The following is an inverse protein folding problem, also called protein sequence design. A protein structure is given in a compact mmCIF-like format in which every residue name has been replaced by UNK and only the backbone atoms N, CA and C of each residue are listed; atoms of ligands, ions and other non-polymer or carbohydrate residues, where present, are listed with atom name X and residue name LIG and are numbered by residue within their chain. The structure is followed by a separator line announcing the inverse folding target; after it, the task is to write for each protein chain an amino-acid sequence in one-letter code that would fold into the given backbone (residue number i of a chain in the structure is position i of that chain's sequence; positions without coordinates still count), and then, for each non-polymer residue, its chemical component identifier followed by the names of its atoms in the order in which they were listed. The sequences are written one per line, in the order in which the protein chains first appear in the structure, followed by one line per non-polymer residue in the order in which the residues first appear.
data_IF_802254933584
#
_entry.id   IF_802254933584
#
_cell.length_a   1.000
_cell.length_b   1.000
_cell.length_c   1.000
_cell.angle_alpha   90.00
_cell.angle_beta   90.00
_cell.angle_gamma   90.00
#
_symmetry.space_group_name_H-M   'P 1'
#
loop_
_entity.id
_entity.type
_entity.pdbx_description
1 polymer ?
#
# COMPACT_ATOMS: atom_id res chain seq x y z
N UNK A 1 15.82 -49.00 15.49
CA UNK A 1 15.09 -47.83 16.77
C UNK A 1 13.86 -47.79 17.27
N UNK A 2 13.90 -49.00 18.22
CA UNK A 2 13.11 -49.40 19.32
C UNK A 2 12.48 -48.04 20.10
N UNK A 3 11.04 -47.72 19.96
CA UNK A 3 10.85 -46.88 20.92
C UNK A 3 10.25 -47.56 21.91
N UNK A 4 10.47 -46.83 23.08
CA UNK A 4 10.41 -46.94 24.75
C UNK A 4 8.94 -46.51 24.26
N UNK A 5 7.87 -47.47 24.79
CA UNK A 5 6.92 -47.31 25.70
C UNK A 5 6.63 -47.21 27.00
N UNK A 6 7.51 -45.82 27.44
CA UNK A 6 7.17 -45.43 28.72
C UNK A 6 5.69 -45.58 29.47
N UNK A 7 5.82 -46.70 30.23
CA UNK A 7 5.01 -47.29 30.85
C UNK A 7 4.33 -45.97 32.12
N UNK A 8 3.10 -44.95 31.96
CA UNK A 8 2.93 -44.16 33.02
C UNK A 8 2.44 -44.70 33.73
N UNK A 9 3.09 -44.59 34.88
CA UNK A 9 2.81 -45.08 36.28
C UNK A 9 2.09 -44.30 37.33
N UNK A 10 1.20 -44.74 38.24
CA UNK A 10 0.20 -43.28 39.19
C UNK A 10 0.98 -42.60 39.83
N UNK A 11 2.03 -43.40 39.80
CA UNK A 11 2.74 -42.64 40.76
C UNK A 11 4.08 -41.13 39.93
N UNK A 12 3.36 -40.74 38.38
CA UNK A 12 3.98 -39.75 37.62
C UNK A 12 2.76 -38.83 37.65
N UNK A 13 1.88 -38.76 38.09
CA UNK A 13 0.83 -37.86 37.86
C UNK A 13 0.74 -36.68 38.72
N UNK A 14 1.86 -35.42 38.71
CA UNK A 14 1.06 -34.32 38.42
C UNK A 14 0.19 -33.27 38.47
N UNK A 15 -0.99 -33.57 39.88
CA UNK A 15 -1.96 -32.71 39.01
C UNK A 15 -1.85 -31.21 39.57
N UNK A 16 -1.97 -30.20 37.91
CA UNK A 16 -1.57 -28.83 38.01
C UNK A 16 -2.73 -28.45 38.27
N UNK A 17 -3.65 -27.72 39.49
CA UNK A 17 -4.93 -27.12 39.50
C UNK A 17 -4.43 -25.90 39.31
N UNK A 18 -5.04 -25.32 38.22
CA UNK A 18 -5.13 -23.66 38.22
C UNK A 18 -6.33 -23.24 38.46
N UNK A 19 -6.29 -22.14 39.26
CA UNK A 19 -7.17 -21.44 39.79
C UNK A 19 -7.57 -20.32 38.85
N UNK A 20 -8.52 -20.24 38.18
CA UNK A 20 -9.18 -19.07 37.20
C UNK A 20 -10.28 -18.30 37.86
N UNK A 21 -9.86 -16.43 37.97
CA UNK A 21 -11.01 -16.22 38.08
C UNK A 21 -11.85 -15.74 37.02
N UNK A 22 -13.53 -15.79 37.30
CA UNK A 22 -14.59 -15.47 36.44
C UNK A 22 -14.88 -13.84 36.76
N UNK A 23 -14.73 -13.39 35.88
CA UNK A 23 -15.78 -12.42 35.77
C UNK A 23 -16.82 -12.11 35.10
N UNK A 24 -17.65 -11.69 35.26
CA UNK A 24 -19.03 -11.89 35.14
C UNK A 24 -19.47 -10.39 34.52
N UNK A 25 -20.05 -10.08 33.90
CA UNK A 25 -20.91 -8.37 33.32
C UNK A 25 -22.36 -8.25 33.76
N UNK A 26 -22.12 -7.13 34.89
CA UNK A 26 -23.58 -7.21 35.25
C UNK A 26 -23.96 -5.85 34.84
N UNK A 27 -26.03 -5.54 34.44
CA UNK A 27 -26.35 -4.27 34.15
C UNK A 27 -27.65 -3.62 35.35
N UNK A 28 -27.20 -2.81 35.99
CA UNK A 28 -27.77 -2.66 37.14
C UNK A 28 -28.40 -4.17 38.06
N UNK A 29 -27.04 -4.70 38.58
CA UNK A 29 -27.26 -5.48 39.40
C UNK A 29 -27.24 -6.83 39.18
N UNK A 30 -27.84 -6.74 37.98
CA UNK A 30 -28.36 -8.20 37.43
C UNK A 30 -27.55 -8.72 36.45
N UNK A 31 -27.23 -10.24 36.42
CA UNK A 31 -25.74 -10.87 34.93
C UNK A 31 -26.42 -10.86 34.12
N UNK A 32 -25.75 -9.84 32.99
CA UNK A 32 -26.83 -10.31 31.81
C UNK A 32 -26.71 -11.87 31.20
N UNK A 33 -27.23 -12.32 30.53
CA UNK A 33 -27.62 -13.19 30.27
C UNK A 33 -27.30 -13.10 28.39
N UNK A 34 -27.17 -14.32 27.51
CA UNK A 34 -27.43 -14.70 26.25
C UNK A 34 -28.56 -13.55 24.97
N UNK A 35 -29.53 -13.32 26.01
CA UNK A 35 -30.79 -13.16 25.01
C UNK A 35 -30.03 -11.64 25.49
N UNK A 36 -29.64 -10.47 26.34
CA UNK A 36 -29.29 -9.59 26.23
C UNK A 36 -28.07 -9.38 25.61
N UNK A 37 -27.22 -9.62 25.36
CA UNK A 37 -25.53 -9.43 25.17
C UNK A 37 -26.08 -9.94 23.32
N UNK A 38 -27.02 -10.33 22.76
CA UNK A 38 -27.33 -10.21 21.79
C UNK A 38 -28.12 -8.97 21.04
N UNK A 39 -28.91 -7.97 22.21
CA UNK A 39 -29.47 -6.96 22.28
C UNK A 39 -28.55 -5.62 22.14
N UNK A 40 -26.99 -5.78 22.58
CA UNK A 40 -26.19 -5.02 22.32
C UNK A 40 -25.46 -4.42 21.03
N UNK A 41 -26.20 -3.28 20.98
CA UNK A 41 -25.77 -2.83 19.24
C UNK A 41 -24.34 -3.15 18.61
N UNK A 42 -24.41 -3.78 17.77
CA UNK A 42 -22.79 -4.02 17.47
C UNK A 42 -22.48 -3.07 16.65
N UNK A 43 -21.18 -2.13 16.99
CA UNK A 43 -20.39 -1.12 16.48
C UNK A 43 -19.15 -1.60 16.30
N UNK A 44 -18.08 -0.69 15.57
CA UNK A 44 -17.06 -0.85 15.40
C UNK A 44 -16.01 -0.30 16.70
N UNK A 45 -15.33 -1.51 17.33
CA UNK A 45 -14.55 -0.50 18.77
C UNK A 45 -13.13 0.05 18.22
N UNK A 46 -12.47 -0.58 17.57
CA UNK A 46 -11.23 0.13 16.75
C UNK A 46 -11.33 0.22 15.31
N UNK A 47 -11.27 1.94 15.12
CA UNK A 47 -11.24 2.14 14.36
C UNK A 47 -10.63 2.44 13.19
N UNK A 48 -10.49 3.18 12.37
CA UNK A 48 -9.24 3.17 10.91
C UNK A 48 -8.09 3.49 10.97
N UNK A 49 -7.82 4.33 12.38
CA UNK A 49 -6.44 5.15 12.59
C UNK A 49 -5.80 4.08 13.76
N UNK A 50 -6.79 2.83 13.90
CA UNK A 50 -6.25 2.17 14.94
C UNK A 50 -6.60 2.43 16.60
N UNK A 51 -7.84 3.15 16.97
CA UNK A 51 -7.67 3.96 17.99
C UNK A 51 -9.21 3.16 18.38
N UNK A 52 -9.32 3.27 20.00
CA UNK A 52 -10.42 2.64 20.24
C UNK A 52 -11.51 3.56 20.35
N UNK A 53 -12.63 3.46 20.15
CA UNK A 53 -13.98 4.31 20.14
C UNK A 53 -14.37 4.49 21.17
N UNK A 54 -14.37 3.53 22.17
CA UNK A 54 -14.53 3.19 23.74
C UNK A 54 -14.02 2.52 24.67
N UNK A 55 -14.22 2.47 26.11
CA UNK A 55 -13.29 1.70 26.92
C UNK A 55 -13.91 0.10 26.64
N UNK A 56 -13.00 -0.56 26.60
CA UNK A 56 -13.34 -2.10 25.96
C UNK A 56 -13.69 -2.50 27.78
N UNK A 57 -14.27 -3.60 28.08
CA UNK A 57 -14.51 -4.73 29.16
C UNK A 57 -13.84 -5.69 29.18
N UNK A 58 -14.31 -6.25 28.32
CA UNK A 58 -13.38 -7.93 28.03
C UNK A 58 -14.19 -8.68 26.86
N UNK A 59 -13.64 -9.59 26.93
CA UNK A 59 -13.90 -10.48 25.62
C UNK A 59 -15.17 -11.45 25.89
N UNK A 60 -15.78 -11.82 24.85
CA UNK A 60 -16.91 -12.98 24.83
C UNK A 60 -16.98 -14.08 23.76
N UNK A 61 -16.44 -15.20 25.20
CA UNK A 61 -17.03 -16.76 23.91
C UNK A 61 -18.17 -16.70 23.39
N UNK A 62 -18.79 -16.10 22.92
CA UNK A 62 -20.74 -15.97 22.47
C UNK A 62 -20.07 -15.64 21.29
N UNK A 63 -20.85 -16.67 20.32
CA UNK A 63 -20.73 -15.93 18.60
C UNK A 63 -22.24 -16.16 17.96
N UNK A 64 -23.18 -15.59 18.33
CA UNK A 64 -24.30 -14.77 17.84
C UNK A 64 -24.96 -15.06 16.53
N UNK A 65 -23.35 -14.55 15.68
CA UNK A 65 -23.34 -14.77 14.07
C UNK A 65 -23.03 -15.98 13.52
N UNK A 66 -22.20 -17.58 14.05
CA UNK A 66 -22.25 -18.65 13.84
C UNK A 66 -21.45 -18.44 13.27
N UNK A 67 -19.87 -17.79 13.70
CA UNK A 67 -19.03 -17.39 13.08
C UNK A 67 -17.58 -17.94 14.49
N UNK A 68 -18.35 -19.38 14.84
CA UNK A 68 -17.54 -20.14 15.81
C UNK A 68 -15.85 -21.04 15.34
N UNK A 69 -16.39 -20.93 13.65
CA UNK A 69 -15.21 -21.79 13.24
C UNK A 69 -14.54 -20.63 12.81
N UNK A 70 -14.25 -19.03 12.82
CA UNK A 70 -13.69 -17.97 12.02
C UNK A 70 -12.51 -17.75 13.77
N UNK A 71 -11.39 -18.66 13.87
CA UNK A 71 -10.68 -18.42 15.30
C UNK A 71 -9.88 -16.99 15.17
N UNK A 72 -10.06 -16.25 14.18
CA UNK A 72 -9.27 -14.93 13.52
C UNK A 72 -10.12 -13.72 13.80
N UNK A 73 -10.95 -13.82 14.90
CA UNK A 73 -11.44 -12.62 15.53
C UNK A 73 -12.16 -12.99 17.12
N UNK A 74 -12.21 -11.75 17.65
CA UNK A 74 -12.67 -11.20 19.31
C UNK A 74 -14.39 -11.08 19.00
N UNK A 75 -15.10 -11.21 19.64
CA UNK A 75 -16.18 -10.64 20.39
C UNK A 75 -15.60 -9.60 21.94
N UNK A 76 -15.83 -8.40 21.65
CA UNK A 76 -15.82 -7.57 22.19
C UNK A 76 -16.38 -7.17 22.99
N UNK A 77 -17.17 -6.78 24.69
CA UNK A 77 -18.07 -5.93 25.01
C UNK A 77 -17.19 -4.41 25.53
N UNK A 78 -17.58 -3.80 24.72
CA UNK A 78 -17.27 -2.10 25.35
C UNK A 78 -18.21 -1.29 25.35
N UNK A 79 -18.05 0.09 26.01
CA UNK A 79 -18.62 1.29 25.96
C UNK A 79 -18.07 2.52 26.24
N UNK A 80 -19.55 3.35 25.22
CA UNK A 80 -19.09 4.34 24.64
C UNK A 80 -20.11 5.64 25.47
N UNK A 81 -19.16 6.17 26.56
CA UNK A 81 -20.33 6.89 27.46
C UNK A 81 -21.42 6.04 28.37
N UNK A 82 -22.37 6.22 28.03
CA UNK A 82 -23.65 5.67 28.98
C UNK A 82 -23.91 4.29 27.90
N UNK A 83 -23.66 4.18 26.79
CA UNK A 83 -23.70 2.56 26.00
C UNK A 83 -23.23 1.82 26.20
N UNK A 84 -24.02 0.43 26.47
CA UNK A 84 -22.89 -0.54 26.32
C UNK A 84 -22.80 -1.26 24.81
N UNK A 85 -22.15 -1.78 24.17
CA UNK A 85 -21.77 -2.09 23.21
C UNK A 85 -21.12 -3.37 22.53
N UNK A 86 -21.55 -4.11 21.53
CA UNK A 86 -20.35 -5.48 21.03
C UNK A 86 -19.34 -5.08 20.05
N UNK A 87 -18.84 -5.34 19.57
CA UNK A 87 -17.68 -5.59 18.21
C UNK A 87 -17.29 -6.98 18.47
N UNK A 88 -17.22 -7.23 16.68
CA UNK A 88 -16.71 -8.34 15.53
C UNK A 88 -15.18 -7.73 15.95
N UNK A 89 -14.08 -7.92 16.20
CA UNK A 89 -12.92 -7.44 16.04
C UNK A 89 -11.89 -8.76 15.78
N UNK A 90 -11.51 -8.19 14.13
CA UNK A 90 -10.22 -9.30 13.64
C UNK A 90 -9.09 -9.53 14.67
N UNK A 91 -8.72 -10.41 14.43
CA UNK A 91 -7.04 -10.25 15.47
C UNK A 91 -6.12 -10.21 14.46
N UNK A 92 -6.02 -10.52 13.31
CA UNK A 92 -5.27 -10.11 12.25
C UNK A 92 -5.26 -9.50 11.71
N UNK A 93 -4.97 -8.05 11.36
CA UNK A 93 -5.33 -7.14 10.47
C UNK A 93 -4.67 -7.63 9.37
N UNK A 94 -5.31 -7.62 7.84
CA UNK A 94 -5.25 -7.55 6.56
C UNK A 94 -4.76 -5.96 6.20
N UNK A 95 -3.28 -6.09 5.53
CA UNK A 95 -3.37 -4.28 5.18
C UNK A 95 -3.20 -4.62 3.23
N UNK A 96 -3.25 -3.83 2.91
CA UNK A 96 -2.86 -3.57 1.14
C UNK A 96 -1.06 -4.09 1.10
N UNK A 97 -1.38 -4.73 0.19
CA UNK A 97 -0.33 -5.28 -0.33
C UNK A 97 0.88 -4.23 -0.38
N UNK A 98 0.31 -3.20 -0.73
CA UNK A 98 0.92 -1.27 -1.18
C UNK A 98 -0.41 -0.43 -0.75
N UNK A 99 0.58 0.91 -0.39
CA UNK A 99 0.01 1.95 -0.34
C UNK A 99 0.09 2.37 -1.49
N UNK A 100 -0.94 3.97 -1.84
CA UNK A 100 -0.78 4.92 -2.58
C UNK A 100 -0.57 6.06 -1.23
N UNK A 101 0.37 7.00 -1.81
CA UNK A 101 0.66 8.19 -0.89
C UNK A 101 0.45 9.05 -1.94
N UNK A 102 0.21 10.91 -1.69
CA UNK A 102 0.01 11.43 -2.71
C UNK A 102 1.85 12.34 -2.95
N UNK A 103 2.60 11.85 -1.77
CA UNK A 103 3.98 12.41 -1.27
C UNK A 103 4.83 11.17 -3.06
N UNK A 104 4.11 9.95 -3.22
CA UNK A 104 4.93 9.10 -3.85
C UNK A 104 5.09 9.52 -5.33
N UNK A 105 4.35 9.81 -6.13
CA UNK A 105 4.59 10.66 -7.18
C UNK A 105 4.99 12.24 -7.17
N UNK A 106 5.04 12.52 -6.34
CA UNK A 106 5.84 13.74 -5.67
C UNK A 106 7.59 13.71 -5.86
N UNK A 107 7.57 12.22 -5.34
CA UNK A 107 9.25 12.03 -5.35
C UNK A 107 9.61 11.71 -6.43
N UNK A 108 8.86 10.28 -6.95
CA UNK A 108 9.28 10.35 -8.30
C UNK A 108 9.31 11.10 -9.55
N UNK A 109 8.58 12.11 -9.40
CA UNK A 109 8.81 13.39 -10.34
C UNK A 109 9.58 14.37 -10.28
N UNK A 110 10.36 14.07 -8.95
CA UNK A 110 11.34 15.01 -8.34
C UNK A 110 12.66 13.77 -8.97
N UNK A 111 12.75 13.07 -8.56
CA UNK A 111 13.77 11.86 -8.90
C UNK A 111 14.23 11.99 -10.81
N UNK A 112 12.77 11.95 -11.71
CA UNK A 112 13.13 12.19 -13.18
C UNK A 112 13.85 13.39 -13.12
N UNK A 113 13.39 13.82 -12.59
CA UNK A 113 14.04 15.61 -13.04
C UNK A 113 15.61 15.83 -12.61
N UNK A 114 15.47 15.14 -11.22
CA UNK A 114 17.18 15.14 -10.84
C UNK A 114 18.04 14.55 -11.38
N UNK A 115 17.41 13.40 -11.67
CA UNK A 115 18.43 12.24 -12.67
C UNK A 115 18.48 12.61 -14.44
N UNK A 116 17.53 13.85 -14.66
CA UNK A 116 17.37 14.40 -15.78
C UNK A 116 18.63 15.61 -16.32
N UNK A 117 18.70 16.12 -14.64
CA UNK A 117 19.92 17.09 -14.93
C UNK A 117 21.31 16.51 -14.37
N UNK A 118 21.91 15.28 -13.81
CA UNK A 118 22.57 14.45 -13.34
C UNK A 118 23.55 13.27 -14.36
N UNK A 119 23.06 13.23 -15.16
CA UNK A 119 23.72 12.22 -16.01
C UNK A 119 23.07 11.54 -16.81
N UNK A 120 23.46 12.63 -18.10
CA UNK A 120 23.00 11.57 -19.63
C UNK A 120 23.14 10.38 -20.04
N UNK A 121 24.14 9.66 -19.58
CA UNK A 121 24.30 8.31 -19.75
C UNK A 121 23.93 7.29 -18.73
N UNK A 122 23.11 6.02 -18.92
CA UNK A 122 22.51 5.21 -18.16
C UNK A 122 21.13 5.36 -17.52
N UNK A 123 20.92 6.12 -17.72
CA UNK A 123 19.24 6.12 -17.53
C UNK A 123 18.29 5.07 -17.71
N UNK A 124 17.90 3.81 -16.92
CA UNK A 124 16.85 3.03 -17.00
C UNK A 124 15.80 3.46 -16.72
N UNK A 125 14.67 3.33 -17.59
CA UNK A 125 13.07 3.12 -16.90
C UNK A 125 13.11 2.43 -15.74
N UNK A 126 12.35 3.36 -14.61
CA UNK A 126 12.53 2.80 -13.40
C UNK A 126 11.84 1.54 -12.83
N UNK A 127 11.25 0.43 -13.11
CA UNK A 127 10.68 -0.79 -12.53
C UNK A 127 10.61 -1.26 -11.67
N UNK A 128 11.80 -0.84 -11.22
CA UNK A 128 12.08 -1.28 -9.83
C UNK A 128 11.80 -0.13 -8.55
N UNK A 129 11.53 0.88 -9.01
CA UNK A 129 11.36 1.88 -8.34
C UNK A 129 9.96 2.12 -8.47
N UNK A 130 8.95 1.72 -9.12
CA UNK A 130 7.07 1.62 -9.04
C UNK A 130 6.88 0.92 -7.89
N UNK A 131 7.51 0.16 -6.93
CA UNK A 131 7.36 -0.38 -5.77
C UNK A 131 8.18 -0.55 -4.57
N UNK A 132 8.73 0.45 -3.84
CA UNK A 132 9.97 0.38 -2.95
C UNK A 132 8.93 0.37 -1.38
N UNK A 133 9.86 -0.19 -0.80
CA UNK A 133 9.66 -0.28 0.84
C UNK A 133 10.16 0.84 1.77
N UNK A 134 9.57 1.39 2.59
CA UNK A 134 9.71 2.56 3.22
C UNK A 134 9.32 2.35 4.85
N UNK A 135 9.96 1.91 5.63
CA UNK A 135 9.93 1.84 6.66
C UNK A 135 9.29 0.93 7.11
N UNK A 136 9.76 -0.63 6.45
CA UNK A 136 8.39 -1.93 5.82
C UNK A 136 7.03 -1.84 5.61
N UNK A 137 6.63 -0.87 5.21
CA UNK A 137 5.47 -0.25 4.18
C UNK A 137 6.16 -0.17 2.67
N UNK A 138 5.11 -0.74 2.09
CA UNK A 138 5.64 -0.72 0.28
C UNK A 138 4.47 -0.21 -0.01
N UNK A 139 5.08 1.02 -1.14
CA UNK A 139 4.65 1.69 -1.54
C UNK A 139 4.58 1.78 -2.97
N UNK A 140 3.42 2.04 -3.65
CA UNK A 140 3.40 1.84 -4.96
C UNK A 140 3.17 3.01 -5.52
N UNK A 141 4.22 3.89 -6.10
CA UNK A 141 4.82 5.26 -6.34
C UNK A 141 4.03 4.91 -8.38
N UNK A 142 3.27 6.30 -8.90
CA UNK A 142 3.11 6.27 -10.23
C UNK A 142 3.31 7.57 -10.70
N UNK A 143 4.01 7.43 -11.86
CA UNK A 143 4.63 8.46 -12.58
C UNK A 143 4.09 9.54 -12.81
N UNK A 144 4.05 11.03 -12.62
CA UNK A 144 2.56 11.83 -13.32
C UNK A 144 2.92 12.16 -14.74
N UNK A 145 1.68 12.30 -15.36
CA UNK A 145 1.86 12.50 -17.05
C UNK A 145 3.26 13.16 -17.57
N UNK A 146 3.81 14.29 -16.66
CA UNK A 146 4.80 15.14 -17.30
C UNK A 146 6.12 14.26 -16.82
N UNK A 147 6.25 13.45 -15.40
CA UNK A 147 7.77 12.72 -15.37
C UNK A 147 7.80 11.49 -17.03
N UNK A 148 6.46 11.04 -16.90
CA UNK A 148 6.48 10.33 -18.17
C UNK A 148 6.62 10.55 -19.52
N UNK A 149 6.74 11.57 -19.95
CA UNK A 149 6.54 12.99 -21.15
C UNK A 149 8.37 13.08 -20.94
N UNK A 150 8.87 13.60 -19.87
CA UNK A 150 10.83 13.61 -19.57
C UNK A 150 10.97 12.07 -19.83
N UNK A 151 10.36 11.39 -19.48
CA UNK A 151 11.19 10.07 -19.35
C UNK A 151 11.32 9.19 -21.25
N UNK A 152 10.16 9.85 -21.88
CA UNK A 152 10.28 9.48 -23.03
C UNK A 152 11.10 10.53 -23.95
N UNK A 153 10.70 11.49 -23.99
CA UNK A 153 11.58 12.37 -24.74
C UNK A 153 13.38 12.23 -24.64
N UNK A 154 13.67 11.71 -22.80
CA UNK A 154 14.72 11.32 -22.85
C UNK A 154 15.05 10.18 -23.63
N UNK A 155 14.14 8.96 -23.81
CA UNK A 155 14.91 7.87 -24.25
C UNK A 155 14.75 7.83 -25.44
N UNK A 156 14.04 9.06 -26.43
CA UNK A 156 14.28 9.13 -27.69
C UNK A 156 15.98 10.19 -27.56
N UNK A 157 15.79 10.70 -27.11
CA UNK A 157 16.98 11.27 -27.39
C UNK A 157 18.39 10.19 -27.13
N UNK A 158 18.87 9.74 -26.20
CA UNK A 158 19.48 8.68 -25.95
C UNK A 158 19.74 7.66 -27.17
N UNK A 159 18.24 7.35 -27.65
CA UNK A 159 18.80 6.24 -28.86
C UNK A 159 18.84 6.98 -29.96
N UNK A 160 18.97 8.34 -30.27
CA UNK A 160 19.33 9.40 -31.35
C UNK A 160 20.83 9.12 -31.44
N UNK A 161 21.14 9.79 -30.16
CA UNK A 161 22.43 9.70 -29.75
C UNK A 161 23.57 8.15 -30.56
N UNK A 162 22.81 6.95 -29.68
CA UNK A 162 23.34 5.74 -30.00
C UNK A 162 23.35 5.73 -31.57
N UNK A 163 22.50 6.07 -32.29
CA UNK A 163 22.18 5.53 -33.37
C UNK A 163 23.21 6.42 -34.50
N UNK A 164 23.70 8.07 -33.95
CA UNK A 164 24.96 8.79 -34.57
C UNK A 164 26.23 8.14 -34.21
N UNK A 165 25.88 7.90 -33.15
CA UNK A 165 27.50 6.73 -32.41
C UNK A 165 27.32 5.94 -33.68
N UNK A 166 26.67 5.12 -34.29
CA UNK A 166 26.54 3.90 -34.94
C UNK A 166 26.90 4.03 -36.64
N UNK A 167 26.02 5.00 -36.75
CA UNK A 167 25.78 5.14 -38.07
C UNK A 167 26.04 6.85 -38.79
N UNK A 168 26.71 7.60 -37.95
CA UNK A 168 27.17 8.65 -38.36
C UNK A 168 25.59 9.75 -38.03
N UNK A 169 25.92 11.32 -38.11
CA UNK A 169 25.02 12.44 -37.98
C UNK A 169 24.11 12.53 -39.01
N UNK A 170 24.32 12.30 -40.23
CA UNK A 170 23.50 11.90 -41.21
C UNK A 170 22.54 10.47 -41.94
N UNK A 171 22.63 10.08 -40.76
CA UNK A 171 21.83 8.64 -40.84
C UNK A 171 20.32 9.04 -40.69
N UNK A 172 19.18 8.74 -41.61
CA UNK A 172 18.03 8.73 -41.12
C UNK A 172 17.39 8.14 -40.04
N UNK A 173 16.50 8.83 -38.91
CA UNK A 173 16.21 8.27 -38.19
C UNK A 173 14.69 8.93 -37.58
N UNK A 174 13.44 7.92 -37.50
CA UNK A 174 12.46 8.66 -36.83
C UNK A 174 12.72 10.00 -36.53
N UNK A 175 11.87 11.16 -37.15
CA UNK A 175 11.54 12.33 -36.24
C UNK A 175 10.36 12.32 -35.13
N UNK A 176 10.32 13.69 -34.32
CA UNK A 176 9.39 13.62 -33.51
C UNK A 176 7.83 13.55 -34.12
N UNK A 177 7.35 13.02 -33.63
CA UNK A 177 5.95 12.50 -33.49
C UNK A 177 5.03 14.05 -33.87
N UNK A 178 4.79 14.51 -34.82
CA UNK A 178 3.48 15.77 -34.57
C UNK A 178 2.10 15.25 -34.02
N UNK A 179 1.85 16.46 -32.74
CA UNK A 179 0.66 16.00 -32.65
C UNK A 179 -0.33 15.11 -33.35
N UNK A 180 -0.12 15.31 -34.94
CA UNK A 180 -1.33 14.54 -35.96
C UNK A 180 -0.54 13.52 -36.11
N UNK A 181 0.24 12.89 -35.67
CA UNK A 181 -0.04 11.02 -35.84
C UNK A 181 0.39 10.64 -34.29
N UNK A 182 -0.16 11.23 -34.02
CA UNK A 182 -1.33 10.56 -32.11
C UNK A 182 -2.07 9.75 -33.07
N UNK A 183 -2.45 8.43 -32.78
CA UNK A 183 -3.36 7.76 -33.55
C UNK A 183 -4.91 8.35 -32.78
N UNK A 184 -5.73 9.05 -33.29
CA UNK A 184 -7.26 9.55 -32.28
C UNK A 184 -7.98 7.59 -32.41
N UNK A 185 -8.43 7.66 -31.03
CA UNK A 185 -8.92 6.38 -30.60
C UNK A 185 -9.44 5.82 -31.25
N UNK A 186 -9.38 5.08 -33.14
CA UNK A 186 -10.36 4.73 -33.92
C UNK A 186 -9.52 3.97 -34.30
N UNK A 187 -10.17 2.75 -34.73
CA UNK A 187 -10.09 1.79 -35.83
C UNK A 187 -8.45 1.05 -36.54
N UNK A 188 -7.93 -0.19 -36.13
CA UNK A 188 -6.66 -0.58 -36.83
C UNK A 188 -6.18 0.33 -38.17
N UNK A 189 -6.87 0.67 -39.32
CA UNK A 189 -6.85 1.74 -40.36
C UNK A 189 -6.66 2.83 -39.73
N UNK A 190 -6.92 3.63 -38.78
CA UNK A 190 -6.12 5.04 -38.53
C UNK A 190 -5.25 5.11 -37.79
N UNK A 191 -4.72 3.94 -37.19
CA UNK A 191 -3.40 3.41 -36.57
C UNK A 191 -2.07 3.13 -37.30
N UNK A 192 -2.78 2.26 -38.23
CA UNK A 192 -1.63 1.81 -39.55
C UNK A 192 -1.43 2.93 -40.86
N UNK A 193 -2.53 3.92 -40.62
CA UNK A 193 -2.43 5.00 -41.21
C UNK A 193 -0.93 6.22 -40.32
N UNK A 194 -1.67 5.86 -39.11
CA UNK A 194 -0.65 7.33 -38.71
C UNK A 194 1.06 6.74 -38.54
N UNK A 195 0.77 5.08 -38.43
CA UNK A 195 2.24 4.84 -38.20
C UNK A 195 3.02 4.62 -39.16
N UNK A 196 2.48 4.66 -40.56
CA UNK A 196 2.73 4.64 -41.85
C UNK A 196 3.25 6.31 -42.28
N UNK A 197 2.30 6.88 -41.71
CA UNK A 197 3.04 8.97 -42.01
C UNK A 197 4.19 8.72 -40.75
N UNK A 198 4.08 8.52 -39.65
CA UNK A 198 5.18 8.34 -38.57
C UNK A 198 6.71 7.62 -38.91
N UNK A 199 6.15 6.83 -40.15
CA UNK A 199 7.77 5.89 -40.18
C UNK A 199 8.03 6.69 -41.88
N UNK A 200 7.02 7.45 -42.70
CA UNK A 200 7.78 8.43 -43.92
C UNK A 200 8.48 9.81 -43.57
N UNK A 201 8.19 10.01 -41.76
CA UNK A 201 9.19 11.19 -41.64
C UNK A 201 10.83 10.89 -40.97
N UNK A 202 11.18 10.44 -41.94
CA UNK A 202 12.82 10.08 -41.97
C UNK A 202 13.43 11.71 -42.13
N UNK A 203 14.16 12.24 -40.83
CA UNK A 203 14.57 13.46 -40.68
C UNK A 203 16.40 12.70 -40.22
N UNK A 204 17.19 13.68 -40.53
CA UNK A 204 18.74 13.54 -40.47
C UNK A 204 18.67 13.39 -38.73
N UNK A 205 19.71 12.38 -38.55
CA UNK A 205 19.59 12.49 -37.19
C UNK A 205 20.24 13.40 -36.05
N UNK A 206 20.89 13.86 -36.67
CA UNK A 206 21.48 15.21 -36.08
C UNK A 206 20.64 16.29 -35.48
N UNK A 207 19.38 16.49 -36.95
CA UNK A 207 18.63 16.85 -36.74
C UNK A 207 17.18 16.77 -35.52
N UNK A 208 17.31 15.19 -35.29
CA UNK A 208 16.05 15.25 -34.93
C UNK A 208 16.40 14.73 -33.39
N UNK A 209 17.98 14.95 -33.13
CA UNK A 209 18.57 14.99 -31.28
C UNK A 209 18.34 16.19 -31.18
N UNK A 210 18.27 17.56 -32.01
CA UNK A 210 18.28 18.89 -31.58
C UNK A 210 16.73 19.04 -31.34
N UNK A 211 16.12 18.55 -32.05
CA UNK A 211 14.17 18.49 -31.35
C UNK A 211 13.82 17.73 -30.60
N UNK A 212 14.55 16.65 -30.52
CA UNK A 212 14.26 15.97 -29.09
C UNK A 212 15.24 16.68 -27.88
N UNK A 213 15.86 17.12 -27.55
CA UNK A 213 16.77 17.56 -26.50
C UNK A 213 15.62 19.20 -26.58
N UNK A 214 15.13 19.86 -27.49
CA UNK A 214 13.91 21.05 -27.27
C UNK A 214 12.74 20.25 -26.52
N UNK A 215 12.29 18.97 -26.99
CA UNK A 215 11.13 18.38 -26.46
C UNK A 215 11.18 18.05 -24.83
N UNK A 216 12.64 18.00 -25.06
CA UNK A 216 13.03 17.04 -22.99
C UNK A 216 13.32 18.60 -22.08
N UNK A 217 13.69 19.50 -22.83
CA UNK A 217 13.85 20.95 -22.01
C UNK A 217 12.36 21.45 -21.75
N UNK A 218 12.06 21.21 -22.95
CA UNK A 218 10.03 22.11 -22.24
C UNK A 218 9.45 21.12 -21.65
N UNK A 219 9.92 19.75 -21.48
CA UNK A 219 8.88 18.63 -20.78
C UNK A 219 9.15 18.65 -19.19
N UNK A 220 11.20 19.13 -19.11
CA UNK A 220 11.12 19.35 -17.88
C UNK A 220 10.99 20.63 -17.07
N UNK A 221 10.57 21.45 -18.08
CA UNK A 221 10.29 22.88 -17.75
C UNK A 221 8.77 23.00 -16.90
N UNK A 222 7.95 21.91 -17.75
CA UNK A 222 6.46 21.91 -17.31
C UNK A 222 6.17 20.97 -16.12
N UNK A 223 7.44 20.44 -15.69
CA UNK A 223 7.46 19.36 -14.49
C UNK A 223 7.11 20.12 -12.98
N UNK A 224 6.51 19.88 -12.20
CA UNK A 224 6.80 20.69 -10.83
C UNK A 224 7.89 20.61 -10.41
N UNK A 225 8.62 21.87 -9.46
CA UNK A 225 10.08 22.20 -9.49
C UNK A 225 10.07 22.34 -7.70
N UNK A 226 10.25 20.76 -7.32
CA UNK A 226 10.41 20.27 -6.00
C UNK A 226 11.83 19.36 -5.84
N UNK A 227 12.39 19.76 -4.99
CA UNK A 227 13.89 18.95 -4.84
C UNK A 227 13.73 17.82 -4.39
N UNK A 228 14.80 16.84 -5.19
CA UNK A 228 14.04 15.44 -4.79
C UNK A 228 14.20 15.25 -3.27
N UNK A 229 15.33 16.00 -2.09
CA UNK A 229 15.24 16.17 -0.64
C UNK A 229 13.97 16.07 -0.24
N UNK A 230 13.70 17.38 -0.50
CA UNK A 230 12.35 18.01 0.16
C UNK A 230 10.66 17.17 -0.71
N UNK A 231 11.12 16.22 -1.35
CA UNK A 231 10.00 15.08 -2.15
C UNK A 231 10.06 13.82 -1.47
N UNK A 232 11.53 13.66 -0.83
CA UNK A 232 11.96 12.56 0.02
C UNK A 232 11.18 12.72 1.60
N UNK A 233 11.21 13.70 1.50
CA UNK A 233 11.01 14.14 3.36
C UNK A 233 9.75 14.00 3.83
N UNK A 234 8.87 14.94 2.40
CA UNK A 234 7.33 14.36 2.24
C UNK A 234 6.37 12.92 2.25
N UNK A 235 7.35 12.43 1.70
CA UNK A 235 6.95 10.82 1.50
C UNK A 235 7.65 10.23 2.40
N UNK A 236 8.93 10.20 3.08
CA UNK A 236 8.65 9.75 4.53
C UNK A 236 7.78 10.13 5.52
N UNK A 237 7.30 11.43 5.77
CA UNK A 237 6.26 11.66 6.99
C UNK A 237 4.93 10.96 6.37
N UNK A 238 4.34 11.14 5.09
CA UNK A 238 2.97 10.18 4.98
C UNK A 238 3.85 8.88 5.38
N UNK A 239 4.84 7.93 4.70
CA UNK A 239 4.71 6.64 5.41
C UNK A 239 4.63 6.38 6.88
N UNK A 240 5.20 7.61 7.60
CA UNK A 240 5.74 6.86 8.69
C UNK A 240 4.59 6.96 9.55
N UNK A 241 3.54 8.27 9.01
CA UNK A 241 2.13 8.24 9.20
C UNK A 241 0.98 6.80 9.26
N UNK A 242 1.20 5.91 7.85
CA UNK A 242 0.61 4.79 7.79
C UNK A 242 1.46 4.01 8.74
N UNK A 243 3.02 3.86 9.25
CA UNK A 243 3.84 2.73 9.70
C UNK A 243 3.36 2.75 10.82
N UNK A 244 3.14 4.46 11.58
CA UNK A 244 2.54 4.28 12.99
C UNK A 244 1.03 3.78 13.10
N UNK A 245 -0.07 4.11 12.22
CA UNK A 245 -1.06 3.21 11.88
C UNK A 245 -1.16 2.01 12.26
N UNK A 246 -0.24 1.14 11.26
CA UNK A 246 0.03 0.07 11.39
C UNK A 246 -0.05 -0.44 13.16
N UNK A 247 1.20 0.05 12.96
CA UNK A 247 1.54 -0.63 14.94
C UNK A 247 0.32 -0.32 15.48
N UNK A 248 -0.30 0.88 15.71
CA UNK A 248 -1.68 1.10 16.79
C UNK A 248 -2.72 -0.17 16.27
N UNK A 249 -2.50 -0.14 15.54
CA UNK A 249 -3.57 -1.49 14.70
C UNK A 249 -2.94 -2.71 15.30
N UNK A 250 -2.34 -3.55 15.75
CA UNK A 250 -1.52 -4.16 16.21
C UNK A 250 -1.71 -3.99 17.45
N UNK A 251 -0.98 -2.98 18.25
CA UNK A 251 -0.83 -2.76 19.70
C UNK A 251 -2.44 -2.93 20.45
N UNK A 252 -3.25 -2.25 19.93
CA UNK A 252 -4.68 -2.55 20.19
C UNK A 252 -5.19 -3.91 19.96
N UNK A 253 -5.15 -4.51 18.92
CA UNK A 253 -5.49 -5.95 19.17
C UNK A 253 -4.79 -6.87 20.09
N UNK A 254 -3.54 -7.21 20.19
CA UNK A 254 -2.67 -7.85 21.02
C UNK A 254 -3.47 -7.21 22.83
N UNK A 255 -3.71 -5.88 22.55
CA UNK A 255 -4.14 -5.54 24.08
C UNK A 255 -5.36 -5.88 24.46
N UNK A 256 -6.56 -6.19 22.67
CA UNK A 256 -7.82 -6.68 23.30
C UNK A 256 -7.63 -8.35 23.87
N UNK A 257 -6.49 -8.87 22.69
CA UNK A 257 -6.48 -10.30 23.27
C UNK A 257 -6.49 -10.80 24.45
N UNK A 258 -5.28 -9.38 25.49
CA UNK A 258 -5.60 -10.20 26.47
C UNK A 258 -6.31 -9.74 27.86
N UNK A 259 -7.54 -9.01 26.92
CA UNK A 259 -8.74 -8.81 27.77
C UNK A 259 -9.30 -9.87 28.68
N UNK A 260 -9.74 -9.50 30.02
CA UNK A 260 -10.45 -10.99 30.76
C UNK A 260 -11.96 -11.52 29.66
N UNK A 261 -11.51 -12.65 29.99
CA UNK A 261 -12.90 -13.22 29.34
C UNK A 261 -14.63 -13.09 30.38
N UNK A 262 -15.21 -12.59 29.48
CA UNK A 262 -16.53 -12.23 30.36
C UNK A 262 -17.62 -13.70 30.56
N UNK A 263 -17.70 -13.75 31.48
CA UNK A 263 -18.82 -15.07 31.61
C UNK A 263 -20.01 -14.81 31.13
N UNK A 264 -21.27 -15.05 30.46
CA UNK A 264 -22.49 -14.67 30.10
C UNK A 264 -23.73 -16.10 31.12
N UNK A 265 -24.62 -15.88 31.40
CA UNK A 265 -24.98 -16.55 31.85
C UNK A 265 -26.25 -17.06 30.34
N UNK A 266 -26.24 -18.55 30.71
CA UNK A 266 -27.03 -19.45 29.45
C UNK A 266 -28.40 -19.58 29.83
#
# INVERSE_FOLDING_TARGET
MTADMGTLTVHNAEIRTATVEVKTLTISGRQVTQAVFKQLPDRQLVNDDGRLNGQPWGRVNYHPDKCADDEKHLHVVWQRGKELLRSRVDVVVTYPRWIRVDAASGWLNAKVRDDAANTLTGWRPMSDEFTKTFLGVKVHMVMSHEAAMVTLARQRVESTRRDIAAHGPAHLVCGPSAKADIPAAGSGRSAAMAAARAAARRVRADSALAAFQDELEKALAAMPVISLADAEEKLLAEVRTEADRRRRHQDVRTALADLPQLFIAV
#
